data_IF_197480974888
#
_entry.id   IF_197480974888
#
_cell.length_a   1.000
_cell.length_b   1.000
_cell.length_c   1.000
_cell.angle_alpha   90.00
_cell.angle_beta   90.00
_cell.angle_gamma   90.00
#
_symmetry.space_group_name_H-M   'P 1'
#
loop_
_entity.id
_entity.type
_entity.pdbx_description
1 polymer ?
#
# COMPACT_ATOMS: atom_id res chain seq x y z
N UNK A 1 19.01 -12.25 -19.71
CA UNK A 1 18.28 -11.16 -18.63
C UNK A 1 16.96 -10.30 -19.47
N UNK A 2 16.04 -10.94 -19.64
CA UNK A 2 14.67 -10.43 -20.03
C UNK A 2 14.50 -9.00 -19.33
N UNK A 3 15.03 -8.03 -19.77
CA UNK A 3 14.01 -6.80 -19.27
C UNK A 3 12.30 -6.49 -19.69
N UNK A 4 11.95 -7.52 -18.90
CA UNK A 4 10.12 -7.24 -18.62
C UNK A 4 9.92 -5.51 -18.89
N UNK A 5 9.65 -4.90 -19.96
CA UNK A 5 9.38 -3.22 -20.08
C UNK A 5 7.58 -3.85 -20.01
N UNK A 6 7.71 -3.63 -18.30
CA UNK A 6 6.09 -2.70 -18.17
C UNK A 6 5.92 -1.59 -18.23
N UNK A 7 4.75 -1.28 -19.01
CA UNK A 7 4.22 0.00 -19.77
C UNK A 7 4.17 0.92 -18.60
N UNK A 8 5.05 1.64 -17.87
CA UNK A 8 4.49 2.16 -16.53
C UNK A 8 3.82 3.53 -17.09
N UNK A 9 3.01 3.86 -15.75
CA UNK A 9 2.05 5.38 -16.02
C UNK A 9 2.55 6.32 -15.52
N UNK A 10 3.36 6.17 -14.63
CA UNK A 10 3.88 7.30 -14.06
C UNK A 10 5.81 7.13 -13.68
N UNK A 11 6.22 7.99 -14.38
CA UNK A 11 7.46 8.39 -14.69
C UNK A 11 8.05 9.22 -13.38
N UNK A 12 9.15 9.26 -12.84
CA UNK A 12 10.00 9.96 -12.23
C UNK A 12 10.39 11.02 -12.95
N UNK A 13 10.39 12.53 -12.43
CA UNK A 13 11.38 13.25 -12.85
C UNK A 13 12.79 12.86 -13.15
N UNK A 14 13.67 13.47 -14.10
CA UNK A 14 15.06 13.28 -14.26
C UNK A 14 15.58 13.66 -13.22
N UNK A 15 15.66 14.85 -11.95
CA UNK A 15 16.49 15.20 -11.25
C UNK A 15 15.96 14.11 -9.58
N UNK A 16 15.03 13.80 -9.42
CA UNK A 16 14.40 13.21 -8.57
C UNK A 16 14.93 11.50 -8.48
N UNK A 17 15.96 11.09 -8.99
CA UNK A 17 16.32 9.68 -8.57
C UNK A 17 16.85 9.45 -7.56
N UNK A 18 15.87 8.77 -6.54
CA UNK A 18 17.00 7.88 -5.46
C UNK A 18 17.26 6.90 -5.73
N UNK A 19 18.56 6.49 -5.15
CA UNK A 19 18.98 5.55 -5.58
C UNK A 19 17.64 3.66 -5.72
N UNK A 20 18.13 3.28 -6.82
CA UNK A 20 17.07 1.84 -6.35
C UNK A 20 17.32 1.40 -5.31
N UNK A 21 16.10 0.51 -4.66
CA UNK A 21 15.92 -0.18 -3.09
C UNK A 21 15.72 -1.62 -4.09
N UNK A 22 15.40 -2.72 -3.51
CA UNK A 22 14.96 -4.09 -3.77
C UNK A 22 14.00 -4.15 -2.22
N UNK A 23 12.85 -4.76 -3.15
CA UNK A 23 11.45 -4.78 -1.87
C UNK A 23 10.93 -5.96 -2.68
N UNK A 24 10.04 -6.64 -1.47
CA UNK A 24 9.11 -7.62 -2.54
C UNK A 24 7.71 -7.01 -2.18
N UNK A 25 6.95 -7.28 -3.69
CA UNK A 25 5.32 -6.98 -3.45
C UNK A 25 4.67 -8.18 -3.91
N UNK A 26 3.98 -8.50 -3.26
CA UNK A 26 3.08 -10.25 -3.64
C UNK A 26 3.79 -11.07 -3.92
N UNK A 27 5.17 -11.39 -2.91
CA UNK A 27 6.41 -12.09 -2.94
C UNK A 27 7.09 -11.95 -4.48
N UNK A 28 7.07 -11.58 -4.73
CA UNK A 28 7.69 -11.01 -6.31
C UNK A 28 8.91 -9.46 -5.83
N UNK A 29 9.98 -9.93 -6.17
CA UNK A 29 11.06 -9.08 -6.06
C UNK A 29 10.81 -7.86 -6.83
N UNK A 30 11.00 -6.33 -6.37
CA UNK A 30 10.43 -5.41 -7.16
C UNK A 30 11.75 -4.42 -6.70
N UNK A 31 12.91 -4.09 -7.65
CA UNK A 31 13.97 -2.49 -7.50
C UNK A 31 12.70 -1.26 -8.00
N UNK A 32 12.95 -1.04 -6.92
CA UNK A 32 12.23 0.61 -6.61
C UNK A 32 13.08 1.94 -6.72
N UNK A 33 13.15 3.02 -7.13
CA UNK A 33 13.66 4.40 -6.42
C UNK A 33 13.03 4.59 -5.15
N UNK A 34 14.45 4.14 -4.06
CA UNK A 34 14.40 5.03 -2.80
C UNK A 34 14.08 5.96 -2.21
N UNK A 35 13.45 6.51 -1.31
CA UNK A 35 13.58 7.85 -0.66
C UNK A 35 12.33 8.62 -1.38
N UNK A 36 11.35 7.77 -1.26
CA UNK A 36 9.88 7.84 -1.37
C UNK A 36 8.76 7.23 -0.61
N UNK A 37 7.31 7.99 -0.67
CA UNK A 37 6.29 6.74 -0.38
C UNK A 37 6.29 5.45 -1.04
N UNK A 38 6.20 4.42 -0.47
CA UNK A 38 5.40 3.03 -1.18
C UNK A 38 4.63 3.02 -2.02
N UNK A 39 3.94 4.13 -1.73
CA UNK A 39 2.75 4.65 -3.23
C UNK A 39 3.34 4.69 -4.79
N UNK A 40 3.93 5.97 -4.33
CA UNK A 40 5.12 6.45 -5.27
C UNK A 40 6.09 5.36 -5.96
N UNK A 41 6.80 4.58 -5.29
CA UNK A 41 7.32 3.61 -5.20
C UNK A 41 7.56 2.29 -6.35
N UNK A 42 5.76 1.87 -6.00
CA UNK A 42 4.97 0.93 -6.42
C UNK A 42 4.21 1.33 -7.83
N UNK A 43 3.90 2.79 -7.95
CA UNK A 43 3.27 2.90 -8.94
C UNK A 43 4.45 3.39 -10.31
N UNK A 44 5.62 3.93 -9.93
CA UNK A 44 7.10 3.70 -10.57
C UNK A 44 7.51 2.31 -11.00
N UNK A 45 6.97 1.34 -10.46
CA UNK A 45 7.26 0.16 -10.71
C UNK A 45 6.08 -0.60 -11.67
N UNK A 46 5.14 0.51 -11.84
CA UNK A 46 3.83 -0.15 -12.61
C UNK A 46 2.82 -0.91 -12.24
N UNK A 47 3.01 -1.01 -10.83
CA UNK A 47 1.99 -1.42 -9.57
C UNK A 47 0.66 -0.50 -10.06
N UNK A 48 -0.58 -0.77 -10.45
CA UNK A 48 -1.73 -0.08 -10.80
C UNK A 48 -2.67 -0.80 -9.67
N UNK A 49 -2.71 -1.68 -9.21
CA UNK A 49 -3.58 -2.11 -7.61
C UNK A 49 -3.10 -2.85 -6.29
N UNK A 50 -3.52 -2.30 -5.73
CA UNK A 50 -2.99 -2.26 -4.01
C UNK A 50 -4.10 -3.16 -3.55
N UNK A 51 -5.09 -2.71 -3.51
CA UNK A 51 -6.35 -3.17 -3.14
C UNK A 51 -7.53 -3.66 -3.42
N UNK A 52 -8.75 -4.37 -3.13
CA UNK A 52 -9.79 -4.33 -2.86
C UNK A 52 -10.81 -3.60 -2.01
N UNK A 53 -12.29 -3.25 -2.43
CA UNK A 53 -12.79 -2.84 -2.03
C UNK A 53 -13.90 -3.94 -0.83
N UNK A 54 -13.70 -3.47 0.26
CA UNK A 54 -14.48 -4.74 1.32
C UNK A 54 -15.89 -5.31 0.79
N UNK A 55 -16.49 -4.45 0.44
CA UNK A 55 -18.25 -4.74 -0.41
C UNK A 55 -17.91 -5.01 -1.69
N UNK A 56 -17.47 -4.31 -2.57
CA UNK A 56 -17.65 -4.65 -4.33
C UNK A 56 -16.40 -5.64 -4.57
N UNK A 57 -15.63 -5.77 -4.17
CA UNK A 57 -13.89 -6.11 -4.64
C UNK A 57 -13.42 -5.58 -5.89
N UNK A 58 -13.65 -4.07 -5.94
CA UNK A 58 -13.22 -3.14 -6.78
C UNK A 58 -11.91 -2.96 -6.85
N UNK A 59 -10.93 -2.98 -7.97
CA UNK A 59 -9.80 -2.78 -7.55
C UNK A 59 -9.28 -1.32 -7.47
N UNK A 60 -8.64 -0.71 -6.79
CA UNK A 60 -8.16 0.40 -5.69
C UNK A 60 -6.78 0.56 -5.72
N UNK A 61 -6.65 2.09 -6.13
CA UNK A 61 -4.74 2.45 -6.51
C UNK A 61 -5.08 3.74 -5.70
N UNK A 62 -3.78 4.11 -5.59
CA UNK A 62 -3.05 5.47 -4.69
C UNK A 62 -4.30 6.42 -5.60
N UNK A 63 -5.47 7.64 -5.03
CA UNK A 63 -5.58 8.73 -5.64
C UNK A 63 -5.29 9.81 -4.87
N UNK A 64 -5.28 10.25 -3.67
CA UNK A 64 -4.81 11.46 -2.91
C UNK A 64 -3.61 12.03 -2.94
N UNK A 65 -2.93 10.67 -2.75
CA UNK A 65 -1.33 10.69 -2.13
C UNK A 65 -0.84 11.73 -0.83
N UNK A 66 -2.29 11.81 0.22
CA UNK A 66 -1.83 12.44 0.89
C UNK A 66 -2.64 12.12 2.57
N UNK A 67 -3.01 10.66 2.00
CA UNK A 67 -3.42 9.64 3.58
C UNK A 67 -4.98 10.24 3.69
N UNK A 68 -5.31 10.60 2.79
CA UNK A 68 -7.10 10.70 3.21
C UNK A 68 -7.90 10.21 2.76
N UNK A 69 -7.63 9.50 1.48
CA UNK A 69 -8.55 8.44 0.84
C UNK A 69 -8.76 7.53 1.11
N UNK A 70 -7.66 6.75 1.67
CA UNK A 70 -7.40 4.88 1.88
C UNK A 70 -7.86 4.19 0.93
N UNK A 71 -7.14 4.79 -0.27
CA UNK A 71 -7.37 3.90 -1.55
C UNK A 71 -5.86 3.34 -1.74
N UNK A 72 -5.00 3.60 -0.96
CA UNK A 72 -3.66 3.22 -1.03
C UNK A 72 -3.17 2.21 -0.09
N UNK A 73 -4.28 1.79 0.38
CA UNK A 73 -3.69 0.85 1.38
C UNK A 73 -3.24 -0.54 1.12
N UNK A 74 -2.15 -1.01 1.74
CA UNK A 74 -1.38 -2.35 1.88
C UNK A 74 -1.23 -2.55 3.14
N UNK A 75 -0.70 -4.17 2.71
CA UNK A 75 -0.39 -4.78 4.09
C UNK A 75 1.38 -4.15 4.53
N UNK A 76 2.33 -4.21 4.70
CA UNK A 76 3.20 -3.86 5.09
C UNK A 76 4.02 -4.43 6.21
N UNK A 77 4.94 -5.49 5.72
CA UNK A 77 5.76 -6.14 6.98
C UNK A 77 4.88 -6.56 8.09
N UNK A 78 3.91 -7.47 7.53
CA UNK A 78 2.98 -8.34 8.53
C UNK A 78 1.90 -6.92 9.14
N UNK A 79 1.85 -5.63 8.96
CA UNK A 79 0.69 -4.92 9.44
C UNK A 79 -0.03 -4.63 8.50
N UNK A 80 -1.12 -4.82 8.26
CA UNK A 80 -2.45 -4.88 7.47
C UNK A 80 -2.72 -3.23 7.39
N UNK A 81 -3.59 -2.66 6.43
CA UNK A 81 -4.45 -1.45 6.27
C UNK A 81 -3.18 -0.34 6.49
N UNK A 82 -1.68 -0.56 6.26
CA UNK A 82 -0.92 0.95 5.74
C UNK A 82 -1.28 1.83 5.33
N UNK A 83 -1.48 2.96 5.03
CA UNK A 83 -1.39 4.56 4.09
C UNK A 83 0.00 4.04 3.11
N UNK A 84 0.06 3.28 1.93
CA UNK A 84 1.56 3.26 1.38
C UNK A 84 1.75 4.65 0.74
N UNK A 85 0.80 5.72 0.93
CA UNK A 85 1.51 7.06 0.66
C UNK A 85 2.11 7.98 1.60
N UNK A 86 2.03 7.35 3.01
CA UNK A 86 2.35 8.29 4.35
C UNK A 86 3.81 7.15 4.64
N UNK A 87 4.34 6.07 4.15
CA UNK A 87 5.47 5.31 4.42
C UNK A 87 6.36 5.84 3.39
N UNK A 88 7.55 6.02 4.30
CA UNK A 88 9.04 5.76 3.31
C UNK A 88 9.34 4.22 2.97
N UNK A 89 9.07 4.13 1.59
CA UNK A 89 10.07 3.09 1.29
C UNK A 89 11.32 2.66 1.63
N UNK A 90 11.63 1.60 2.34
CA UNK A 90 13.07 1.14 2.91
C UNK A 90 13.43 -0.75 1.68
N UNK A 91 14.41 -0.27 1.77
CA UNK A 91 15.13 -1.77 1.51
C UNK A 91 14.74 -2.75 2.34
N UNK A 92 14.30 -4.20 1.72
CA UNK A 92 14.20 -4.94 2.68
C UNK A 92 12.21 -5.46 2.99
N UNK A 93 12.07 -4.30 2.26
CA UNK A 93 10.17 -4.18 2.83
C UNK A 93 9.32 -5.71 2.20
N UNK A 94 8.35 -6.26 3.04
CA UNK A 94 7.56 -7.27 2.24
C UNK A 94 5.87 -6.23 2.28
N UNK A 95 5.56 -5.97 0.91
CA UNK A 95 4.38 -5.22 0.79
C UNK A 95 3.62 -6.34 0.05
N UNK A 96 2.17 -6.16 0.78
CA UNK A 96 1.16 -7.28 0.21
C UNK A 96 -0.19 -6.02 -0.14
N UNK A 97 -0.54 -6.72 -1.65
CA UNK A 97 -2.01 -5.90 -1.82
C UNK A 97 -2.87 -6.43 -1.00
N UNK A 98 -3.90 -5.59 -0.25
CA UNK A 98 -4.53 -6.16 0.29
C UNK A 98 -6.22 -6.45 -0.06
N UNK A 99 -6.92 -7.69 0.02
CA UNK A 99 -8.41 -8.02 -0.29
C UNK A 99 -9.00 -7.60 0.80
N UNK A 100 -10.55 -7.12 0.87
CA UNK A 100 -11.43 -7.12 1.38
C UNK A 100 -11.43 -6.41 2.58
N UNK A 101 -12.29 -6.52 3.49
CA UNK A 101 -11.36 -6.12 4.97
C UNK A 101 -10.10 -6.26 5.80
N UNK A 102 -9.68 -5.68 6.62
CA UNK A 102 -8.74 -6.19 7.35
C UNK A 102 -9.87 -6.98 8.70
N UNK A 103 -8.73 -7.85 9.10
CA UNK A 103 -9.12 -8.94 10.81
C UNK A 103 -9.20 -8.16 11.58
N UNK A 104 -10.20 -8.07 12.20
CA UNK A 104 -10.18 -7.77 13.78
C UNK A 104 -9.41 -8.71 14.88
N UNK A 105 -8.81 -8.29 15.37
CA UNK A 105 -8.56 -9.14 16.02
C UNK A 105 -9.65 -9.44 17.37
N UNK A 106 -10.13 -10.10 18.06
CA UNK A 106 -11.46 -11.20 18.54
C UNK A 106 -11.63 -9.83 20.14
N UNK A 107 -12.73 -9.47 19.68
CA UNK A 107 -13.43 -8.40 20.61
C UNK A 107 -13.81 -9.21 22.21
N UNK A 108 -12.75 -8.83 23.32
CA UNK A 108 -13.36 -9.55 24.60
C UNK A 108 -14.52 -8.44 25.20
N UNK A 109 -16.12 -8.77 24.52
CA UNK A 109 -16.75 -8.17 24.75
C UNK A 109 -17.05 -7.82 26.14
N UNK A 110 -15.93 -8.12 27.01
CA UNK A 110 -16.48 -8.23 28.60
C UNK A 110 -15.50 -6.73 29.12
N UNK A 111 -14.93 -5.98 28.59
CA UNK A 111 -14.65 -4.47 28.64
C UNK A 111 -14.62 -3.43 27.98
N UNK A 112 -16.28 -3.87 26.95
CA UNK A 112 -16.40 -2.31 26.76
C UNK A 112 -17.65 -1.69 27.26
N UNK A 113 -17.72 -0.20 28.25
CA UNK A 113 -18.24 0.34 28.77
C UNK A 113 -19.78 0.75 27.47
N UNK A 114 -20.85 0.20 28.05
CA UNK A 114 -21.69 0.17 26.71
C UNK A 114 -22.61 1.87 26.69
N UNK A 115 -22.02 2.91 26.10
CA UNK A 115 -21.98 4.52 26.35
C UNK A 115 -21.74 4.75 24.86
N UNK A 116 -21.51 3.49 23.93
CA UNK A 116 -21.66 4.53 22.33
C UNK A 116 -22.47 3.69 21.92
N UNK A 117 -23.79 3.63 21.85
CA UNK A 117 -24.65 2.69 21.17
C UNK A 117 -25.10 4.19 20.19
N UNK A 118 -25.22 5.25 20.29
CA UNK A 118 -26.17 6.59 20.03
C UNK A 118 -24.98 7.73 20.21
N UNK A 119 -24.62 8.03 19.50
CA UNK A 119 -23.71 9.34 19.31
C UNK A 119 -23.09 9.91 18.42
N UNK A 120 -23.90 10.91 17.81
CA UNK A 120 -23.59 11.51 16.30
C UNK A 120 -22.49 11.34 15.42
#
# INVERSE_FOLDING_TARGET
>A
MTTRSTHTLFKPLPDAQGAAIDIWFNEQPLSVPGGRSVAAALLAAGVSRFRATPVSGAPRAPFCMMGACFECLVEIDGVPSRQACMVEVQAGMRIRSQEGARDLPPANLTDTPLENAHGR
#
